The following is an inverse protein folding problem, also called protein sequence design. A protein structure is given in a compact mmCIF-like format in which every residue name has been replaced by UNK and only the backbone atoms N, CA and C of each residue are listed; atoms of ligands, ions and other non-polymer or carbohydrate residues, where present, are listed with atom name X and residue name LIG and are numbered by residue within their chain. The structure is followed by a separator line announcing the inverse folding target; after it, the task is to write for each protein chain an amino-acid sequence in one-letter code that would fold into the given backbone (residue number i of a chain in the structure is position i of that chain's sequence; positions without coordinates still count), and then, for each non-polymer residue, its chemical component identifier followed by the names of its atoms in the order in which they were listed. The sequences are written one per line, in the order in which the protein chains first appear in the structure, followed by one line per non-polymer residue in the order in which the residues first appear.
data_IF_821384410433
#
_entry.id   IF_821384410433
#
_cell.length_a   1.000
_cell.length_b   1.000
_cell.length_c   1.000
_cell.angle_alpha   90.00
_cell.angle_beta   90.00
_cell.angle_gamma   90.00
#
_symmetry.space_group_name_H-M   'P 1'
#
loop_
_entity.id
_entity.type
_entity.pdbx_description
1 polymer ?
#
# COMPACT_ATOMS: atom_id res chain seq x y z
N UNK A 1 -3.34 -0.25 4.86
CA UNK A 1 -1.80 1.06 3.81
C UNK A 1 -0.93 0.01 3.65
N UNK A 2 -0.20 -0.18 2.22
CA UNK A 2 0.94 -0.59 1.93
C UNK A 2 2.62 -0.04 2.19
N UNK A 3 3.38 -0.17 3.31
CA UNK A 3 4.39 0.23 4.00
C UNK A 3 5.42 -0.42 3.57
N UNK A 4 6.82 -0.07 3.30
CA UNK A 4 8.04 -0.59 3.22
C UNK A 4 9.25 0.32 2.92
N UNK A 5 10.03 0.66 3.86
CA UNK A 5 11.45 2.16 3.58
C UNK A 5 12.23 1.79 2.37
N UNK A 6 11.89 -0.07 1.64
CA UNK A 6 12.68 -0.50 0.97
C UNK A 6 11.90 -0.40 -0.40
N UNK A 7 12.94 0.74 -1.55
CA UNK A 7 11.90 0.68 -2.67
C UNK A 7 11.88 -0.44 -3.26
N UNK A 8 11.17 -1.09 -4.47
CA UNK A 8 11.43 -2.12 -5.38
C UNK A 8 10.59 -3.30 -4.95
N UNK A 9 9.98 -3.61 -3.48
CA UNK A 9 9.44 -4.60 -2.55
C UNK A 9 8.29 -5.05 -3.18
N UNK A 10 7.41 -4.25 -4.53
CA UNK A 10 6.08 -4.66 -4.60
C UNK A 10 5.00 -3.77 -3.88
N UNK A 11 5.58 -2.81 -3.58
CA UNK A 11 4.19 -2.30 -2.86
C UNK A 11 2.99 -1.94 -3.78
N UNK A 12 3.43 -0.89 -4.59
CA UNK A 12 2.31 -0.52 -5.67
C UNK A 12 1.87 -1.53 -6.40
N UNK A 13 2.59 -2.90 -7.00
CA UNK A 13 1.49 -3.71 -7.63
C UNK A 13 0.36 -4.34 -6.29
N UNK A 14 1.20 -4.54 -5.09
CA UNK A 14 0.16 -5.00 -4.00
C UNK A 14 -0.94 -4.39 -3.52
N UNK A 15 -1.15 -3.15 -3.70
CA UNK A 15 -1.66 -1.83 -3.46
C UNK A 15 -2.84 -1.58 -4.80
N UNK A 16 -1.97 -1.81 -6.12
CA UNK A 16 -3.20 -1.80 -6.88
C UNK A 16 -3.82 -3.40 -7.55
N UNK A 17 -3.50 -4.32 -6.93
CA UNK A 17 -4.14 -5.89 -7.15
C UNK A 17 -5.21 -5.82 -6.00
N UNK A 18 -4.67 -5.16 -4.93
CA UNK A 18 -5.80 -5.80 -3.57
C UNK A 18 -6.64 -4.72 -3.50
N UNK A 19 -6.52 -3.33 -4.45
CA UNK A 19 -7.69 -2.50 -4.59
C UNK A 19 -8.75 -3.02 -5.55
N UNK A 20 -8.11 -3.44 -6.83
CA UNK A 20 -8.70 -3.90 -7.51
C UNK A 20 -9.85 -5.31 -7.18
N UNK A 21 -9.12 -6.15 -6.56
CA UNK A 21 -9.65 -7.69 -5.65
C UNK A 21 -10.75 -7.10 -4.79
N UNK A 22 -10.87 -5.77 -4.10
CA UNK A 22 -11.75 -5.21 -3.20
C UNK A 22 -12.91 -5.25 -4.08
N UNK A 23 -12.70 -4.15 -5.16
CA UNK A 23 -13.65 -3.64 -5.78
C UNK A 23 -14.43 -4.86 -6.78
N UNK A 24 -13.52 -6.22 -7.01
CA UNK A 24 -14.06 -6.98 -7.40
C UNK A 24 -15.23 -7.73 -6.16
N UNK A 25 -14.62 -7.57 -5.72
CA UNK A 25 -15.76 -8.53 -4.47
C UNK A 25 -16.98 -7.07 -3.99
N UNK A 26 -17.02 -6.53 -4.96
CA UNK A 26 -18.19 -5.65 -4.21
C UNK A 26 -18.43 -4.46 -3.37
N UNK A 27 -16.85 -4.36 -2.82
CA UNK A 27 -16.55 -3.14 -2.04
C UNK A 27 -16.50 -1.82 -2.92
N UNK A 28 -17.38 -0.79 -2.40
CA UNK A 28 -16.52 0.32 -3.01
C UNK A 28 -14.92 0.82 -2.69
N UNK A 29 -14.34 1.28 -3.39
CA UNK A 29 -13.11 1.05 -3.07
C UNK A 29 -12.42 2.13 -3.50
N UNK A 30 -11.09 3.12 -2.45
CA UNK A 30 -10.43 4.14 -2.89
C UNK A 30 -9.11 3.64 -3.04
N UNK A 31 -8.22 3.84 -4.04
CA UNK A 31 -6.73 3.48 -3.86
C UNK A 31 -6.66 4.88 -3.81
N UNK A 32 -5.48 5.26 -2.84
CA UNK A 32 -4.80 6.45 -2.36
C UNK A 32 -3.31 6.43 -2.70
N UNK A 33 -2.92 6.63 -3.47
CA UNK A 33 -1.34 6.75 -4.13
C UNK A 33 -0.34 8.16 -3.21
N UNK A 34 0.09 7.90 -2.40
CA UNK A 34 1.05 9.11 -1.64
C UNK A 34 2.43 8.82 -1.72
N UNK A 35 2.85 8.24 -2.78
CA UNK A 35 4.26 8.03 -3.18
C UNK A 35 4.43 9.24 -4.76
N UNK A 36 5.14 10.06 -4.02
CA UNK A 36 5.35 11.07 -5.07
C UNK A 36 6.25 9.99 -6.38
N UNK A 37 6.04 9.37 -6.67
CA UNK A 37 6.62 8.91 -8.20
C UNK A 37 5.16 8.31 -8.57
N UNK A 38 4.20 8.41 -7.90
CA UNK A 38 3.01 8.50 -8.58
C UNK A 38 2.41 7.18 -9.54
N UNK A 39 3.33 5.60 -9.28
CA UNK A 39 3.05 4.45 -9.98
C UNK A 39 1.52 4.17 -9.89
N UNK A 40 0.88 4.01 -9.14
CA UNK A 40 -0.57 3.27 -8.68
C UNK A 40 -1.49 4.21 -10.00
N UNK A 41 -1.20 5.29 -10.18
CA UNK A 41 -2.42 6.28 -10.94
C UNK A 41 -1.78 5.84 -12.42
N UNK A 42 -0.61 5.06 -13.11
CA UNK A 42 -0.03 5.25 -13.87
C UNK A 42 -0.87 3.60 -14.30
N UNK A 43 -1.47 2.47 -13.66
CA UNK A 43 -2.11 1.42 -14.11
C UNK A 43 -3.53 1.87 -14.28
N UNK A 44 -4.02 2.56 -13.67
CA UNK A 44 -5.47 2.97 -13.83
C UNK A 44 -6.05 4.29 -14.71
N UNK A 45 -4.62 4.46 -15.85
CA UNK A 45 -4.59 5.45 -16.58
C UNK A 45 -5.54 6.79 -16.13
N UNK A 46 -5.23 7.19 -15.06
CA UNK A 46 -5.72 8.24 -14.63
C UNK A 46 -4.81 9.74 -14.29
N UNK A 47 -4.96 10.70 -14.46
CA UNK A 47 -4.49 11.66 -14.67
C UNK A 47 -4.58 12.55 -14.09
N UNK A 48 -4.04 13.42 -12.97
CA UNK A 48 -4.30 14.85 -12.12
C UNK A 48 -3.79 15.71 -13.58
N UNK A 49 -4.77 16.87 -13.27
CA UNK A 49 -3.94 18.22 -13.90
C UNK A 49 -2.56 18.95 -13.12
N UNK A 50 -1.90 19.15 -13.96
CA UNK A 50 -0.78 19.83 -13.40
C UNK A 50 -0.63 20.48 -12.56
N UNK A 51 -1.52 20.97 -12.08
CA UNK A 51 -2.01 22.45 -11.17
C UNK A 51 -2.51 21.71 -9.49
N UNK A 52 -2.76 20.32 -9.62
CA UNK A 52 -2.89 19.84 -8.11
C UNK A 52 -1.47 19.96 -7.35
N UNK A 53 -1.85 21.17 -6.13
CA UNK A 53 -0.66 21.15 -5.36
C UNK A 53 -0.33 19.97 -4.46
N UNK A 54 0.67 19.80 -4.33
CA UNK A 54 0.64 18.63 -2.86
C UNK A 54 -0.17 19.02 -1.53
N UNK A 55 -0.32 20.24 -1.38
CA UNK A 55 -0.80 20.87 0.11
C UNK A 55 -2.70 20.01 -0.01
N UNK A 56 -3.11 19.84 -1.02
CA UNK A 56 -4.51 19.06 -1.21
C UNK A 56 -5.19 18.34 0.46
N UNK A 57 -4.31 17.85 0.42
CA UNK A 57 -4.19 16.82 1.93
C UNK A 57 -4.62 17.25 3.36
N UNK A 58 -4.14 18.27 3.54
CA UNK A 58 -4.02 19.39 3.91
C UNK A 58 -5.28 20.88 3.96
N UNK A 59 -5.58 20.93 3.03
CA UNK A 59 -6.91 21.10 2.79
C UNK A 59 -8.48 20.98 2.74
N UNK A 60 -8.38 19.69 3.29
CA UNK A 60 -9.22 18.95 4.00
C UNK A 60 -10.23 18.26 2.73
N UNK A 61 -11.52 17.43 3.12
CA UNK A 61 -11.99 16.77 2.29
C UNK A 61 -12.82 17.39 1.52
N UNK A 62 -12.84 18.32 0.96
CA UNK A 62 -13.52 18.82 -0.23
C UNK A 62 -12.48 18.95 -1.58
N UNK A 63 -11.41 19.24 -0.90
CA UNK A 63 -10.31 19.25 -1.57
C UNK A 63 -9.43 18.18 -2.21
N UNK A 64 -9.53 17.14 -1.45
CA UNK A 64 -9.34 15.45 -1.47
C UNK A 64 -10.29 14.70 -2.61
N UNK A 65 -11.34 15.30 -2.38
CA UNK A 65 -12.55 14.54 -3.40
C UNK A 65 -12.85 15.27 -4.51
N UNK A 66 -12.38 16.52 -4.65
CA UNK A 66 -12.10 16.92 -6.11
C UNK A 66 -11.05 16.64 -6.46
N UNK A 67 -10.03 15.80 -6.28
CA UNK A 67 -9.25 15.32 -7.01
C UNK A 67 -8.80 13.42 -7.08
N UNK A 68 -10.14 12.70 -6.40
CA UNK A 68 -10.75 11.55 -6.87
C UNK A 68 -11.08 11.42 -8.14
N UNK A 69 -10.68 10.16 -8.81
CA UNK A 69 -10.76 10.18 -10.28
C UNK A 69 -11.15 8.68 -9.92
N UNK A 70 -12.61 8.81 -11.21
CA UNK A 70 -13.06 7.39 -11.31
C UNK A 70 -12.00 6.38 -12.19
N UNK A 71 -11.88 4.76 -12.01
CA UNK A 71 -10.83 4.55 -13.01
C UNK A 71 -11.79 3.61 -13.76
N UNK A 72 -11.26 2.85 -14.87
CA UNK A 72 -12.22 2.24 -16.09
C UNK A 72 -12.60 0.42 -15.65
N UNK A 73 -13.02 0.28 -13.99
CA UNK A 73 -13.62 -0.08 -12.71
C UNK A 73 -14.15 -0.07 -12.06
N UNK A 74 -15.30 -0.73 -12.38
CA UNK A 74 -16.90 -0.62 -11.62
C UNK A 74 -16.13 -0.71 -10.33
N UNK A 75 -16.43 0.25 -9.11
CA UNK A 75 -16.45 0.56 -7.64
C UNK A 75 -14.87 0.67 -7.37
N UNK A 76 -14.20 1.08 -8.24
CA UNK A 76 -12.72 1.59 -7.76
C UNK A 76 -12.82 2.98 -8.29
N UNK A 77 -12.38 3.54 -7.27
CA UNK A 77 -11.52 4.91 -7.67
C UNK A 77 -10.20 5.05 -6.69
N UNK A 78 -9.60 6.48 -7.55
CA UNK A 78 -7.94 6.29 -7.53
C UNK A 78 -8.04 8.08 -6.86
N UNK A 79 -7.32 8.21 -5.51
CA UNK A 79 -6.80 9.21 -5.30
C UNK A 79 -4.89 9.33 -6.04
N UNK A 80 -5.05 9.95 -7.21
CA UNK A 80 -3.64 10.00 -7.54
C UNK A 80 -2.10 11.04 -7.16
N UNK A 81 -1.48 10.41 -6.50
CA UNK A 81 0.04 11.26 -6.52
C UNK A 81 -0.10 12.79 -6.96
N UNK A 82 0.58 13.56 -6.88
CA UNK A 82 1.51 14.60 -7.16
C UNK A 82 2.94 14.76 -6.51
N UNK A 83 3.58 15.74 -7.76
CA UNK A 83 4.94 15.92 -7.28
C UNK A 83 5.31 16.72 -6.39
N UNK A 84 4.07 17.44 -5.64
CA UNK A 84 4.38 17.75 -4.27
C UNK A 84 4.04 17.21 -3.10
N UNK A 85 3.76 15.87 -3.47
CA UNK A 85 3.66 14.73 -2.29
C UNK A 85 5.54 15.04 -1.77
N UNK A 86 6.12 15.27 -2.33
CA UNK A 86 7.88 15.36 -1.99
C UNK A 86 7.91 16.32 -0.84
N UNK A 87 7.29 17.09 -0.97
CA UNK A 87 7.42 18.34 0.19
C UNK A 87 6.49 18.01 1.67
N UNK A 88 5.47 17.18 1.08
CA UNK A 88 4.41 16.51 2.23
C UNK A 88 4.95 16.84 3.87
N UNK A 89 6.32 16.12 3.78
CA UNK A 89 6.48 15.95 5.47
C UNK A 89 6.93 17.52 5.83
N UNK A 90 7.32 18.62 5.22
CA UNK A 90 7.56 20.14 5.64
C UNK A 90 6.30 20.93 5.53
N UNK A 91 5.21 20.61 4.86
CA UNK A 91 4.07 20.74 4.86
C UNK A 91 3.40 20.63 6.16
N UNK A 92 3.27 19.22 6.80
CA UNK A 92 3.11 18.35 7.94
C UNK A 92 3.62 19.25 9.34
N UNK A 93 4.88 19.43 9.24
CA UNK A 93 5.71 19.69 10.03
C UNK A 93 5.18 21.07 10.47
N UNK A 94 4.61 22.27 9.79
CA UNK A 94 4.11 23.75 10.20
C UNK A 94 2.97 23.86 10.69
N UNK A 95 1.86 22.32 10.23
CA UNK A 95 0.86 21.83 11.19
C UNK A 95 0.48 21.73 12.40
N UNK A 96 -0.63 22.25 13.28
CA UNK A 96 -0.89 21.65 14.45
C UNK A 96 -1.81 20.44 14.41
N UNK A 97 -1.04 19.37 15.47
CA UNK A 97 -1.53 18.26 15.31
C UNK A 97 -0.90 17.42 14.05
N UNK A 98 0.44 17.74 13.95
CA UNK A 98 1.40 17.18 12.60
C UNK A 98 0.94 15.73 12.55
N UNK A 99 1.38 15.03 13.54
CA UNK A 99 1.21 13.18 13.55
C UNK A 99 -0.54 13.02 12.90
N UNK A 100 -1.42 13.67 13.28
CA UNK A 100 -2.58 13.19 13.19
C UNK A 100 -3.62 13.84 11.96
N UNK A 101 -2.76 15.02 11.22
CA UNK A 101 -3.34 15.95 10.84
C UNK A 101 -4.07 15.61 9.89
N UNK A 102 -3.97 14.37 8.74
CA UNK A 102 -4.85 13.45 7.87
C UNK A 102 -5.96 12.54 8.34
N UNK A 103 -5.73 12.29 9.75
CA UNK A 103 -6.56 11.87 10.37
C UNK A 103 -8.60 11.82 9.61
N UNK A 104 -8.67 13.03 9.79
CA UNK A 104 -10.14 13.66 10.13
C UNK A 104 -10.35 13.43 8.16
N UNK A 105 -9.02 13.82 7.11
CA UNK A 105 -9.54 13.73 6.17
C UNK A 105 -9.73 12.35 5.58
N UNK A 106 -9.10 11.17 6.44
CA UNK A 106 -9.06 9.43 6.16
C UNK A 106 -10.51 9.22 6.60
N UNK A 107 -10.84 9.63 7.78
CA UNK A 107 -12.36 9.27 8.25
C UNK A 107 -13.10 10.04 7.48
N UNK A 108 -13.17 11.12 7.10
CA UNK A 108 -14.41 11.50 5.89
C UNK A 108 -14.10 10.79 4.88
N UNK A 109 -13.17 10.03 4.21
CA UNK A 109 -13.48 9.51 2.97
C UNK A 109 -14.52 7.75 3.38
N UNK A 110 -13.91 7.34 4.65
CA UNK A 110 -14.61 6.41 5.18
C UNK A 110 -16.24 6.31 5.26
N UNK A 111 -17.26 7.70 5.06
CA UNK A 111 -18.30 7.37 4.98
C UNK A 111 -18.58 7.50 3.72
N UNK A 112 -17.62 7.48 2.69
CA UNK A 112 -17.85 7.19 1.08
C UNK A 112 -17.40 5.95 0.54
N UNK A 113 -16.54 5.10 1.13
CA UNK A 113 -15.77 4.29 0.79
C UNK A 113 -15.92 2.98 1.52
N UNK A 114 -16.27 1.91 1.26
CA UNK A 114 -15.96 0.61 2.31
C UNK A 114 -14.51 0.30 2.46
N UNK A 115 -13.40 0.18 1.47
CA UNK A 115 -12.18 0.00 1.77
C UNK A 115 -11.34 0.82 1.23
N UNK A 116 -10.56 1.64 1.79
CA UNK A 116 -9.39 2.66 0.98
C UNK A 116 -7.63 1.94 1.13
N UNK A 117 -7.35 1.85 0.34
CA UNK A 117 -6.01 0.41 0.05
C UNK A 117 -4.75 2.36 -0.15
N UNK A 118 -3.82 2.21 0.79
CA UNK A 118 -2.87 3.31 0.59
C UNK A 118 -1.73 2.77 0.22
N UNK A 119 -0.84 3.47 -1.38
CA UNK A 119 0.38 2.77 -1.46
C UNK A 119 1.24 4.29 -0.94
N UNK A 120 2.12 3.91 0.02
CA UNK A 120 2.95 4.95 1.10
C UNK A 120 4.10 5.28 0.24
N UNK A 121 4.36 6.34 0.40
CA UNK A 121 6.36 6.56 0.27
C UNK A 121 7.28 5.52 1.27
N UNK A 122 8.35 5.33 0.05
CA UNK A 122 9.16 4.72 1.06
C UNK A 122 10.32 5.19 2.21
N UNK A 123 9.71 6.28 2.92
CA UNK A 123 10.59 6.70 3.85
C UNK A 123 9.86 6.58 5.00
N UNK A 124 10.48 6.97 6.08
CA UNK A 124 10.16 7.33 7.68
C UNK A 124 9.97 8.81 7.62
N UNK A 125 8.95 9.37 7.69
CA UNK A 125 8.67 10.37 8.01
C UNK A 125 6.97 11.19 8.56
N UNK A 126 6.91 12.14 8.54
CA UNK A 126 5.86 12.88 9.27
C UNK A 126 4.44 12.12 8.79
N UNK A 127 4.40 11.90 7.37
CA UNK A 127 3.88 11.55 6.22
C UNK A 127 3.30 9.97 6.64
N UNK A 128 4.30 9.47 6.80
CA UNK A 128 4.40 7.88 6.87
C UNK A 128 3.55 7.66 8.43
N UNK A 129 3.80 8.38 9.23
CA UNK A 129 3.20 8.02 11.09
C UNK A 129 2.58 9.01 10.94
N UNK A 130 1.77 9.72 10.09
CA UNK A 130 0.41 9.69 9.62
C UNK A 130 -0.68 8.84 9.17
N UNK A 131 -0.07 8.07 7.86
CA UNK A 131 -0.37 6.90 7.58
C UNK A 131 -1.05 5.79 8.76
N UNK A 132 0.43 5.71 9.71
CA UNK A 132 0.33 4.84 10.96
C UNK A 132 -0.77 4.73 11.57
N UNK A 133 -1.10 6.39 11.80
CA UNK A 133 -1.77 6.24 13.00
C UNK A 133 -3.52 6.39 12.45
N UNK A 134 -4.08 6.60 11.13
CA UNK A 134 -5.48 6.48 10.45
C UNK A 134 -5.22 5.05 9.67
N UNK A 135 -4.42 4.06 9.66
CA UNK A 135 -4.52 2.59 8.98
C UNK A 135 -5.15 2.02 9.84
N UNK A 136 -5.92 0.82 10.00
CA UNK A 136 -6.05 -0.08 10.21
C UNK A 136 -5.12 -1.21 10.21
N UNK A 137 -4.30 -1.33 8.82
CA UNK A 137 -3.39 -2.74 9.16
C UNK A 137 -2.50 -1.62 8.29
N UNK A 138 -1.28 -2.28 8.69
CA UNK A 138 0.31 -1.85 7.82
C UNK A 138 0.66 -3.01 7.03
N UNK A 139 0.15 -3.30 5.70
CA UNK A 139 0.48 -4.19 5.02
C UNK A 139 2.18 -4.44 4.96
N UNK A 140 3.46 -4.88 4.95
CA UNK A 140 4.56 -4.89 5.09
C UNK A 140 5.11 -5.81 3.85
N UNK A 141 5.64 -5.95 2.73
CA UNK A 141 5.73 -6.74 1.38
C UNK A 141 7.36 -6.80 1.84
N UNK A 142 7.88 -8.08 2.06
CA UNK A 142 9.11 -8.57 2.21
C UNK A 142 9.38 -9.21 1.22
N UNK A 143 10.95 -8.75 0.08
CA UNK A 143 11.71 -9.48 -0.57
C UNK A 143 12.16 -10.33 0.71
N UNK A 144 12.49 -12.05 0.51
CA UNK A 144 13.16 -12.98 1.41
C UNK A 144 14.68 -12.77 1.37
N UNK A 145 14.63 -11.70 2.35
CA UNK A 145 16.12 -11.37 2.24
C UNK A 145 16.78 -10.98 3.99
N UNK A 146 18.23 -10.83 4.22
CA UNK A 146 18.46 -10.32 5.47
C UNK A 146 18.37 -9.24 5.93
N UNK A 147 18.73 -8.15 4.77
CA UNK A 147 18.41 -6.62 4.58
C UNK A 147 16.99 -6.68 4.85
N UNK A 148 16.04 -7.14 4.67
CA UNK A 148 14.76 -7.10 4.84
C UNK A 148 13.92 -7.58 5.68
N UNK A 149 14.74 -8.48 6.62
CA UNK A 149 14.40 -8.82 7.76
C UNK A 149 14.84 -8.08 9.19
N UNK A 150 15.84 -7.04 8.52
CA UNK A 150 16.33 -6.06 9.48
C UNK A 150 15.68 -4.92 9.46
N UNK A 151 14.68 -4.64 7.98
CA UNK A 151 14.27 -3.13 7.88
C UNK A 151 12.49 -3.65 9.03
N UNK A 152 12.19 -4.78 8.39
CA UNK A 152 11.37 -5.00 9.22
C UNK A 152 11.08 -5.18 10.67
N UNK A 153 12.59 -5.19 11.33
CA UNK A 153 12.61 -5.10 12.26
C UNK A 153 12.72 -4.12 13.22
N UNK A 154 13.49 -2.91 12.47
CA UNK A 154 13.42 -1.88 12.54
C UNK A 154 11.92 -0.78 12.52
N UNK A 155 11.07 -1.34 11.77
CA UNK A 155 9.87 -0.73 11.69
C UNK A 155 9.23 -1.62 13.03
N UNK A 156 9.34 -2.92 13.30
CA UNK A 156 8.41 -2.81 14.81
C UNK A 156 9.30 -1.80 16.05
N UNK A 157 10.61 -1.83 15.98
CA UNK A 157 11.49 -1.27 17.03
C UNK A 157 10.62 0.37 16.95
N UNK A 158 10.25 1.00 15.72
CA UNK A 158 9.72 2.16 15.57
C UNK A 158 8.79 2.31 16.46
N UNK A 159 8.03 1.08 15.93
CA UNK A 159 6.54 1.10 16.01
C UNK A 159 6.39 1.09 17.89
N UNK A 160 7.28 0.44 18.20
CA UNK A 160 7.32 0.16 19.62
C UNK A 160 7.97 1.29 20.92
N UNK A 161 8.46 2.20 20.45
CA UNK A 161 9.66 3.39 20.50
C UNK A 161 8.15 4.47 20.63
N UNK A 162 7.70 4.70 19.58
CA UNK A 162 6.83 5.60 19.11
C UNK A 162 5.51 5.28 19.69
N UNK A 163 5.07 4.17 20.54
CA UNK A 163 3.83 3.86 20.95
C UNK A 163 2.40 3.15 20.19
N UNK A 164 3.27 3.09 19.05
CA UNK A 164 2.15 2.56 17.46
C UNK A 164 1.99 1.13 18.12
N UNK A 165 0.37 0.75 17.83
CA UNK A 165 -0.01 -0.63 18.01
C UNK A 165 0.93 -1.33 16.93
N UNK A 166 1.72 -2.36 17.48
CA UNK A 166 2.51 -3.63 16.59
C UNK A 166 1.44 -4.59 16.10
N UNK A 167 0.74 -4.76 16.44
CA UNK A 167 -0.34 -5.58 16.20
C UNK A 167 -1.24 -5.73 14.69
N UNK A 168 -0.83 -3.79 14.31
CA UNK A 168 -1.61 -3.52 13.08
C UNK A 168 -0.39 -3.94 11.70
N UNK A 169 0.56 -4.06 11.98
CA UNK A 169 1.49 -4.69 10.90
C UNK A 169 1.53 -6.21 10.95
N UNK A 170 1.34 -6.40 9.17
CA UNK A 170 1.04 -7.64 8.84
C UNK A 170 2.23 -8.00 7.68
N UNK A 171 3.48 -8.32 7.50
CA UNK A 171 4.35 -8.15 6.48
C UNK A 171 3.82 -9.74 5.71
N UNK A 172 4.51 -9.57 4.65
CA UNK A 172 4.17 -10.92 3.41
C UNK A 172 4.98 -10.83 2.70
N UNK A 173 5.64 -12.09 2.73
CA UNK A 173 6.57 -12.25 1.52
C UNK A 173 6.36 -12.12 -0.51
N UNK A 174 6.89 -11.26 -0.81
CA UNK A 174 7.13 -10.29 -1.89
C UNK A 174 8.08 -10.84 -2.69
N UNK A 175 8.11 -11.19 -4.14
CA UNK A 175 9.20 -11.45 -5.09
C UNK A 175 9.97 -12.50 -4.64
N UNK A 176 9.53 -13.75 -4.36
CA UNK A 176 9.37 -14.77 -3.93
C UNK A 176 10.19 -15.74 -5.29
N UNK A 177 11.50 -16.21 -4.98
CA UNK A 177 12.35 -17.02 -6.23
C UNK A 177 12.44 -18.12 -5.26
N UNK A 178 11.44 -19.14 -5.57
CA UNK A 178 11.93 -20.61 -4.56
C UNK A 178 12.89 -21.76 -4.90
N UNK A 179 13.87 -21.10 -6.79
CA UNK A 179 14.84 -21.32 -6.50
C UNK A 179 16.32 -21.39 -6.17
N UNK A 180 16.12 -19.86 -5.39
CA UNK A 180 17.14 -19.21 -4.39
C UNK A 180 17.08 -19.81 -3.15
N UNK A 181 18.20 -20.75 -2.72
CA UNK A 181 18.41 -21.51 -1.28
C UNK A 181 18.53 -20.34 -0.34
N UNK A 182 18.51 -18.69 -0.42
CA UNK A 182 18.72 -17.77 0.21
C UNK A 182 17.72 -17.59 0.90
N UNK A 183 16.29 -17.47 -0.15
CA UNK A 183 14.95 -17.28 0.14
C UNK A 183 14.15 -18.05 0.51
N UNK A 184 14.16 -19.25 0.91
CA UNK A 184 14.23 -20.69 1.05
C UNK A 184 14.28 -20.41 2.76
N UNK A 185 15.80 -20.28 2.62
CA UNK A 185 16.57 -20.49 4.26
C UNK A 185 15.78 -19.02 5.47
N UNK A 186 15.93 -17.70 4.25
CA UNK A 186 14.99 -16.68 4.79
C UNK A 186 13.48 -16.96 5.48
N UNK A 187 12.63 -17.14 4.47
CA UNK A 187 11.45 -17.96 4.70
C UNK A 187 11.38 -18.22 5.76
N UNK A 188 12.04 -19.87 5.88
CA UNK A 188 12.54 -20.18 6.94
C UNK A 188 12.12 -19.91 8.89
N UNK A 189 13.24 -19.08 8.37
CA UNK A 189 13.59 -18.21 9.89
C UNK A 189 12.64 -17.26 9.85
N UNK A 190 12.11 -16.38 9.53
CA UNK A 190 11.18 -15.33 9.50
C UNK A 190 9.81 -15.86 10.19
N UNK A 191 9.01 -16.79 9.31
CA UNK A 191 7.91 -17.90 9.50
C UNK A 191 8.29 -18.47 11.11
N UNK A 192 9.04 -19.21 11.53
CA UNK A 192 8.69 -19.46 12.88
C UNK A 192 9.15 -18.03 14.02
N UNK A 193 9.13 -17.32 13.89
CA UNK A 193 9.52 -16.09 14.47
C UNK A 193 8.41 -15.06 15.17
N UNK A 194 7.27 -15.09 14.25
CA UNK A 194 6.40 -13.92 14.26
C UNK A 194 5.02 -13.84 13.80
N UNK A 195 4.39 -13.95 14.22
CA UNK A 195 3.12 -13.85 14.58
C UNK A 195 2.25 -13.31 13.40
N UNK A 196 3.15 -12.38 12.69
CA UNK A 196 2.47 -10.98 12.14
C UNK A 196 3.02 -11.37 10.61
N UNK A 197 3.16 -12.32 10.32
CA UNK A 197 3.38 -12.93 8.62
C UNK A 197 2.07 -13.29 8.19
N UNK A 198 1.55 -13.14 7.19
CA UNK A 198 0.79 -13.87 6.28
C UNK A 198 1.69 -15.01 5.71
N UNK A 199 0.55 -16.24 5.51
CA UNK A 199 0.88 -17.28 4.71
C UNK A 199 1.27 -17.18 3.02
N UNK A 200 0.93 -16.50 2.78
CA UNK A 200 0.68 -16.04 1.34
C UNK A 200 1.99 -15.43 0.75
N UNK A 201 2.48 -16.13 -0.07
CA UNK A 201 3.38 -15.51 -0.57
C UNK A 201 3.27 -14.99 -2.16
N UNK A 202 3.89 -13.46 -2.75
CA UNK A 202 3.96 -13.17 -4.36
C UNK A 202 5.18 -13.79 -4.97
N UNK A 203 4.90 -14.82 -5.79
CA UNK A 203 5.79 -14.93 -6.79
C UNK A 203 6.75 -13.98 -6.98
N UNK A 204 8.15 -14.30 -7.90
CA UNK A 204 8.25 -13.45 -8.27
C UNK A 204 8.45 -14.14 -9.83
N UNK A 205 7.13 -13.29 -10.78
CA UNK A 205 6.99 -13.12 -11.92
C UNK A 205 6.81 -11.89 -12.69
N UNK A 206 7.07 -12.27 -14.28
CA UNK A 206 7.45 -12.04 -15.26
C UNK A 206 5.89 -11.02 -15.70
N UNK A 207 4.61 -11.17 -15.24
CA UNK A 207 3.24 -11.15 -15.58
C UNK A 207 3.54 -9.79 -14.55
N UNK A 208 3.82 -9.77 -13.29
CA UNK A 208 3.63 -8.72 -12.68
C UNK A 208 4.40 -7.05 -13.29
N UNK A 209 5.84 -8.05 -13.77
CA UNK A 209 5.70 -6.56 -14.57
C UNK A 209 5.35 -6.06 -15.42
N UNK A 210 4.89 -7.07 -16.23
CA UNK A 210 3.82 -6.55 -17.87
C UNK A 210 2.88 -5.71 -17.19
N UNK A 211 2.58 -5.87 -15.68
CA UNK A 211 1.29 -4.67 -15.35
C UNK A 211 1.93 -3.67 -16.42
N UNK A 212 3.16 -2.94 -16.37
CA UNK A 212 3.51 -1.74 -16.62
C UNK A 212 3.04 -1.82 -18.11
N UNK A 213 3.48 -2.44 -19.22
CA UNK A 213 3.01 -2.55 -20.21
C UNK A 213 1.35 -2.77 -20.40
N UNK A 214 1.14 -3.41 -20.09
CA UNK A 214 -0.65 -3.69 -19.86
C UNK A 214 -1.43 -2.40 -19.34
N UNK A 215 -0.91 -1.58 -18.03
CA UNK A 215 -1.22 -0.39 -17.51
C UNK A 215 -2.95 -1.05 -16.95
N UNK A 216 -2.32 -1.71 -16.03
CA UNK A 216 -3.76 -2.73 -15.59
C UNK A 216 -3.02 -3.38 -14.16
N UNK A 217 -4.20 -3.70 -13.27
CA UNK A 217 -3.75 -4.39 -12.34
C UNK A 217 -3.61 -6.08 -12.88
N UNK A 218 -2.74 -6.89 -12.04
CA UNK A 218 -2.44 -8.19 -12.69
C UNK A 218 -3.57 -9.10 -12.70
N UNK A 219 -4.71 -8.92 -11.71
CA UNK A 219 -6.03 -9.43 -11.28
C UNK A 219 -7.14 -8.68 -13.15
N UNK A 220 -7.07 -7.81 -13.83
CA UNK A 220 -7.87 -7.54 -14.63
C UNK A 220 -7.62 -8.28 -15.92
N UNK A 221 -6.26 -8.39 -16.34
CA UNK A 221 -5.80 -9.13 -17.48
C UNK A 221 -4.90 -10.73 -17.29
N UNK A 222 -4.65 -10.85 -16.25
CA UNK A 222 -3.86 -12.45 -15.47
C UNK A 222 -4.30 -12.98 -14.58
N UNK A 223 -5.77 -13.21 -14.20
CA UNK A 223 -5.79 -13.54 -12.83
C UNK A 223 -5.26 -15.25 -12.76
N UNK A 224 -5.50 -16.06 -13.55
CA UNK A 224 -4.95 -17.10 -13.33
C UNK A 224 -3.45 -17.48 -13.25
N UNK A 225 -3.03 -16.69 -13.84
CA UNK A 225 -1.38 -17.10 -13.19
C UNK A 225 -0.93 -17.38 -12.35
N UNK A 226 0.38 -17.71 -12.00
CA UNK A 226 0.62 -17.89 -10.52
C UNK A 226 0.72 -16.98 -9.47
N UNK A 227 0.85 -15.65 -10.16
CA UNK A 227 1.24 -14.25 -9.57
C UNK A 227 -0.70 -14.04 -9.37
N UNK A 228 -1.34 -14.21 -9.95
CA UNK A 228 -2.58 -13.62 -10.24
C UNK A 228 -3.23 -14.31 -8.69
N UNK A 229 -3.06 -15.83 -9.23
CA UNK A 229 -3.74 -16.66 -7.74
C UNK A 229 -3.26 -16.54 -6.55
N UNK A 230 -1.89 -15.65 -6.58
CA UNK A 230 -1.15 -15.46 -5.09
C UNK A 230 -1.80 -14.35 -4.79
N UNK A 231 -2.05 -13.21 -5.52
CA UNK A 231 -2.90 -11.87 -4.87
C UNK A 231 -4.56 -11.95 -4.44
N UNK A 232 -4.90 -13.12 -5.47
CA UNK A 232 -6.45 -13.54 -5.15
C UNK A 232 -6.46 -14.24 -3.19
N UNK A 233 -5.03 -15.17 -3.33
CA UNK A 233 -5.38 -15.64 -2.24
C UNK A 233 -4.59 -14.77 -1.04
N UNK A 234 -3.28 -13.28 -1.35
CA UNK A 234 -3.51 -12.58 -0.42
C UNK A 234 -4.90 -11.42 0.00
N UNK A 235 -5.71 -11.66 -1.00
CA UNK A 235 -6.59 -10.31 -0.57
C UNK A 235 -8.07 -11.22 0.47
N UNK A 236 -7.83 -12.90 -0.13
CA UNK A 236 -8.34 -13.73 0.74
C UNK A 236 -8.04 -13.73 2.30
N UNK A 237 -7.01 -13.93 2.06
CA UNK A 237 -6.68 -13.97 4.06
C UNK A 237 -7.31 -12.78 4.66
N UNK A 238 -6.38 -11.56 4.04
CA UNK A 238 -6.61 -10.18 4.56
C UNK A 238 -8.26 -10.15 4.89
N UNK A 239 -8.93 -10.97 4.47
CA UNK A 239 -10.63 -10.50 4.10
C UNK A 239 -11.11 -11.08 5.54
N UNK A 240 -10.59 -12.98 5.48
CA UNK A 240 -10.96 -13.70 6.55
C UNK A 240 -9.88 -13.46 7.80
N UNK A 241 -9.07 -12.27 7.65
CA UNK A 241 -8.67 -11.43 9.23
C UNK A 241 -9.25 -10.11 9.48
N UNK A 242 -10.77 -10.04 9.07
CA UNK A 242 -10.92 -8.19 8.83
C UNK A 242 -10.35 -7.10 8.14
N UNK A 243 -8.98 -7.57 7.32
CA UNK A 243 -8.33 -6.50 7.67
C UNK A 243 -8.47 -5.51 5.89
N UNK A 244 -9.40 -6.71 5.21
CA UNK A 244 -9.63 -6.16 3.65
C UNK A 244 -10.79 -6.12 3.22
#
# INVERSE_FOLDING_TARGET
SLFSVKGGVGKTAAAVNLAYYAAKRGHKTLLVDLDAQGSAEFYFRVRLSQKARGRFLLEGRKSVAALIRESDFAGLDVLPSTLGMRNMDRHLDQESGKKHRLNTVFESLGDSYDRIVVDCPPHFGLLSENIFNFSDTLLVPIVPSILSAMTLEQLFDFFKQRGYITKKILAFFSIVDMRKRLHIETIHSLDRKKKNFLTTMIPNASEVERMGLERKPLLAYNARSKAGMAFIRLGHELEVRGCL
#
